data_IF_204158468577
#
_entry.id   IF_204158468577
#
_cell.length_a   1.000
_cell.length_b   1.000
_cell.length_c   1.000
_cell.angle_alpha   90.00
_cell.angle_beta   90.00
_cell.angle_gamma   90.00
#
_symmetry.space_group_name_H-M   'P 1'
#
loop_
_entity.id
_entity.type
_entity.pdbx_description
1 polymer ?
#
# COMPACT_ATOMS: atom_id res chain seq x y z
N UNK A 1 13.13 24.91 -51.90
CA UNK A 1 13.24 23.45 -51.63
C UNK A 1 14.54 23.18 -50.35
N UNK A 2 13.91 22.34 -49.26
CA UNK A 2 14.38 21.69 -48.01
C UNK A 2 14.07 23.23 -46.58
N UNK A 3 13.49 22.80 -46.09
CA UNK A 3 13.50 22.07 -44.90
C UNK A 3 12.50 21.93 -43.67
N UNK A 4 11.49 21.19 -43.63
CA UNK A 4 11.81 20.01 -42.74
C UNK A 4 11.24 20.60 -40.91
N UNK A 5 10.62 20.53 -40.71
CA UNK A 5 10.58 20.15 -38.99
C UNK A 5 8.64 19.50 -38.48
N UNK A 6 9.48 18.24 -38.59
CA UNK A 6 8.53 17.35 -37.72
C UNK A 6 8.13 17.98 -36.17
N UNK A 7 7.01 17.94 -35.65
CA UNK A 7 6.48 18.26 -34.39
C UNK A 7 6.38 16.92 -33.85
N UNK A 8 7.50 16.44 -32.94
CA UNK A 8 7.16 15.59 -32.41
C UNK A 8 5.89 15.26 -30.99
N UNK A 9 5.59 14.32 -31.02
CA UNK A 9 4.72 13.56 -30.01
C UNK A 9 5.05 14.02 -28.61
N UNK A 10 4.27 13.96 -27.98
CA UNK A 10 4.16 13.95 -26.22
C UNK A 10 3.13 12.75 -26.02
N UNK A 11 3.60 11.47 -26.00
CA UNK A 11 2.80 10.73 -25.15
C UNK A 11 3.08 10.63 -23.97
N UNK A 12 1.90 11.06 -23.16
CA UNK A 12 2.09 10.88 -21.70
C UNK A 12 2.29 9.40 -21.26
N UNK A 13 3.30 9.35 -20.85
CA UNK A 13 4.05 8.12 -19.94
C UNK A 13 3.03 7.72 -18.80
N UNK A 14 1.60 7.55 -18.89
CA UNK A 14 1.17 7.31 -17.37
C UNK A 14 2.05 5.92 -16.94
N UNK A 15 3.19 6.43 -16.12
CA UNK A 15 3.71 5.02 -15.05
C UNK A 15 2.67 4.56 -14.03
N UNK A 16 1.90 3.16 -14.21
CA UNK A 16 1.62 2.70 -13.60
C UNK A 16 2.79 2.42 -12.44
N UNK A 17 2.32 2.92 -11.23
CA UNK A 17 3.42 2.88 -10.11
C UNK A 17 3.75 1.37 -9.31
N UNK A 18 2.41 0.34 -9.85
CA UNK A 18 2.48 -0.62 -8.97
C UNK A 18 3.37 -1.78 -9.52
N UNK A 19 4.38 -2.66 -8.75
CA UNK A 19 5.42 -3.19 -8.65
C UNK A 19 6.65 -2.20 -9.68
N UNK A 20 7.62 -3.48 -9.31
CA UNK A 20 8.98 -2.77 -10.11
C UNK A 20 9.04 -2.88 -11.56
N UNK A 21 7.75 -2.62 -12.34
CA UNK A 21 7.28 -2.68 -13.79
C UNK A 21 7.40 -1.18 -14.70
N UNK A 22 9.03 -1.59 -15.00
CA UNK A 22 9.18 0.17 -15.53
C UNK A 22 10.93 0.50 -15.57
N UNK A 23 11.72 -0.56 -14.34
CA UNK A 23 12.92 0.24 -14.50
C UNK A 23 13.86 -0.42 -15.14
N UNK A 24 14.67 -0.03 -16.47
CA UNK A 24 15.80 -0.37 -17.74
C UNK A 24 16.89 -0.76 -16.29
N UNK A 25 17.16 -1.96 -17.38
CA UNK A 25 17.76 -3.21 -16.45
C UNK A 25 19.74 -2.92 -16.52
N UNK A 26 19.35 -1.35 -15.57
CA UNK A 26 21.05 -1.03 -15.29
C UNK A 26 20.96 -0.85 -13.99
N UNK A 27 20.93 -1.58 -13.07
CA UNK A 27 21.81 -1.35 -11.52
C UNK A 27 20.47 -0.43 -10.47
N UNK A 28 19.55 -1.64 -9.92
CA UNK A 28 19.27 -1.22 -8.55
C UNK A 28 19.19 -2.86 -7.88
N UNK A 29 20.22 -2.41 -7.46
CA UNK A 29 20.88 -3.44 -6.57
C UNK A 29 19.68 -3.78 -5.10
N UNK A 30 19.57 -5.52 -4.26
CA UNK A 30 18.63 -6.05 -3.72
C UNK A 30 18.62 -4.87 -2.92
N UNK A 31 20.06 -4.07 -2.11
CA UNK A 31 20.13 -3.04 -1.35
C UNK A 31 19.10 -1.63 -1.54
N UNK A 32 18.98 -1.71 -2.65
CA UNK A 32 18.04 -0.66 -3.34
C UNK A 32 16.82 -0.52 -3.12
N UNK A 33 16.66 -2.10 -3.45
CA UNK A 33 15.01 -2.07 -3.01
C UNK A 33 14.77 -2.14 -1.97
N UNK A 34 15.27 -2.89 -0.80
CA UNK A 34 15.18 -2.63 0.69
C UNK A 34 15.35 -1.36 1.29
N UNK A 35 15.83 -0.29 0.72
CA UNK A 35 16.17 1.04 0.80
C UNK A 35 14.65 1.80 0.56
N UNK A 36 14.07 1.47 -0.52
CA UNK A 36 13.10 2.04 -0.97
C UNK A 36 11.74 1.66 -0.01
N UNK A 37 11.50 0.53 -0.25
CA UNK A 37 10.48 -0.54 0.78
C UNK A 37 10.52 -0.05 2.54
N UNK A 38 11.71 0.55 2.92
CA UNK A 38 11.56 0.86 3.94
C UNK A 38 11.28 2.28 3.93
N UNK A 39 11.37 2.99 3.44
CA UNK A 39 11.14 4.42 3.12
C UNK A 39 9.40 4.36 2.73
N UNK A 40 8.91 3.39 1.72
CA UNK A 40 7.91 3.55 1.97
C UNK A 40 6.76 2.51 3.12
N UNK A 41 6.88 2.16 3.64
CA UNK A 41 6.91 1.43 5.09
C UNK A 41 6.50 2.42 6.19
N UNK A 42 7.66 3.57 6.10
CA UNK A 42 7.77 4.33 6.94
C UNK A 42 6.52 5.95 7.03
N UNK A 43 6.03 6.03 5.68
CA UNK A 43 5.62 6.48 5.05
C UNK A 43 3.77 6.16 5.29
N UNK A 44 3.73 4.62 5.03
CA UNK A 44 2.63 3.78 5.19
C UNK A 44 2.05 4.46 6.90
N UNK A 45 3.21 3.82 7.76
CA UNK A 45 3.20 4.40 9.26
C UNK A 45 2.77 5.45 9.96
N UNK A 46 3.15 6.57 9.12
CA UNK A 46 2.80 8.17 9.21
C UNK A 46 1.68 8.21 8.74
N UNK A 47 0.57 7.58 7.59
CA UNK A 47 -0.53 7.91 7.56
C UNK A 47 -1.44 7.22 8.17
N UNK A 48 -0.99 5.48 8.76
CA UNK A 48 -2.25 4.71 9.42
C UNK A 48 -1.72 4.88 10.88
N UNK A 49 -0.26 5.18 11.30
CA UNK A 49 -0.34 5.04 12.57
C UNK A 49 -1.48 6.13 13.32
N UNK A 50 -1.53 7.58 13.33
CA UNK A 50 -1.99 8.37 13.54
C UNK A 50 -3.75 8.29 13.71
N UNK A 51 -4.25 7.13 13.18
CA UNK A 51 -5.43 6.79 13.35
C UNK A 51 -5.83 5.36 14.23
N UNK A 52 -4.85 5.00 14.70
CA UNK A 52 -4.69 3.39 16.32
C UNK A 52 -4.68 4.07 17.17
N UNK A 53 -5.23 3.51 17.65
CA UNK A 53 -4.74 3.84 19.50
C UNK A 53 -2.92 3.55 19.57
N UNK A 54 -2.71 4.18 20.75
CA UNK A 54 -1.00 3.95 21.01
C UNK A 54 -0.67 2.05 21.24
N UNK A 55 -2.06 1.53 21.91
CA UNK A 55 -1.72 -0.14 22.09
C UNK A 55 -1.53 -0.76 20.95
N UNK A 56 -2.24 -1.09 19.86
CA UNK A 56 -2.36 -1.23 18.18
C UNK A 56 -1.31 -0.59 17.37
N UNK A 57 -0.68 0.52 17.63
CA UNK A 57 0.42 1.53 17.13
C UNK A 57 1.78 0.57 17.27
N UNK A 58 1.85 0.16 18.81
CA UNK A 58 2.91 -0.41 19.13
C UNK A 58 3.23 -2.06 18.70
N UNK A 59 2.78 -2.31 17.63
CA UNK A 59 2.36 -3.99 17.21
C UNK A 59 3.00 -3.11 15.70
N UNK A 60 3.78 -2.29 15.06
CA UNK A 60 3.77 -2.10 13.89
C UNK A 60 4.58 -3.31 13.12
N UNK A 61 5.05 -3.82 12.22
CA UNK A 61 5.45 -4.43 11.96
C UNK A 61 5.58 -3.96 10.08
N UNK A 62 6.78 -4.17 9.46
CA UNK A 62 7.01 -3.32 8.44
C UNK A 62 7.33 -4.74 7.74
N UNK A 63 7.04 -4.48 5.74
CA UNK A 63 7.86 -5.91 5.37
C UNK A 63 7.72 -5.43 4.20
N UNK A 64 8.61 -6.43 2.81
CA UNK A 64 8.81 -6.47 2.03
C UNK A 64 8.88 -7.21 1.01
N UNK A 65 8.44 -7.10 -0.62
CA UNK A 65 8.10 -7.38 -1.26
C UNK A 65 9.42 -7.71 -2.04
N UNK A 66 10.37 -7.06 -1.82
CA UNK A 66 11.73 -7.35 -2.69
C UNK A 66 12.20 -8.60 -3.21
N UNK A 67 11.91 -9.90 -1.90
CA UNK A 67 12.18 -11.22 -2.75
C UNK A 67 11.12 -12.01 -3.12
N UNK A 68 9.77 -11.08 -3.58
CA UNK A 68 8.56 -11.68 -3.80
C UNK A 68 8.34 -11.41 -5.10
N UNK A 69 7.42 -12.32 -5.93
CA UNK A 69 7.11 -11.96 -7.32
C UNK A 69 5.70 -11.80 -7.58
N UNK A 70 5.33 -10.09 -8.02
CA UNK A 70 6.03 -9.31 -8.33
C UNK A 70 6.87 -9.18 -7.75
N UNK A 71 8.71 -8.52 -8.26
CA UNK A 71 9.19 -8.08 -7.17
C UNK A 71 9.13 -6.73 -7.02
N UNK A 72 9.03 -6.25 -5.47
CA UNK A 72 8.86 -4.84 -4.30
C UNK A 72 7.49 -4.70 -4.13
N UNK A 73 7.44 -4.02 -3.40
CA UNK A 73 6.13 -3.72 -2.32
C UNK A 73 6.78 -3.82 -0.81
N UNK A 74 6.22 -2.44 -0.49
CA UNK A 74 6.37 -2.44 1.09
C UNK A 74 4.66 -2.43 1.55
N UNK A 75 4.51 -3.26 2.47
CA UNK A 75 3.15 -2.98 3.58
C UNK A 75 3.75 -3.12 5.05
N UNK A 76 3.18 -2.62 5.40
CA UNK A 76 2.67 -2.20 7.14
C UNK A 76 1.49 -3.26 7.43
N UNK A 77 1.74 -4.11 8.22
CA UNK A 77 0.71 -4.53 9.73
C UNK A 77 0.47 -4.14 10.98
N UNK A 78 -0.17 -4.23 11.57
CA UNK A 78 -0.34 -3.93 13.22
C UNK A 78 -1.38 -5.60 13.54
N UNK A 79 -1.30 -5.88 14.61
CA UNK A 79 -1.79 -6.45 15.16
C UNK A 79 -3.08 -5.85 16.01
N UNK A 80 -4.35 -6.59 15.92
CA UNK A 80 -5.97 -6.03 16.42
C UNK A 80 -6.10 -6.85 17.37
N UNK A 81 -5.89 -6.79 18.62
CA UNK A 81 -6.25 -7.74 19.29
C UNK A 81 -7.75 -7.95 19.69
N UNK A 82 -8.07 -9.15 20.06
CA UNK A 82 -9.72 -9.77 19.34
C UNK A 82 -10.76 -9.16 20.27
N UNK A 83 -10.30 -8.45 21.36
CA UNK A 83 -11.83 -7.30 22.16
C UNK A 83 -12.13 -5.59 21.12
N UNK A 84 -11.07 -5.77 20.13
CA UNK A 84 -10.85 -4.46 19.05
C UNK A 84 -11.97 -5.20 18.16
N UNK A 85 -13.42 -4.79 17.67
CA UNK A 85 -14.22 -4.90 16.86
C UNK A 85 -13.73 -3.92 15.50
N UNK A 86 -13.79 -4.86 14.38
CA UNK A 86 -12.94 -4.67 12.99
C UNK A 86 -13.67 -3.21 12.63
N UNK A 87 -14.96 -2.90 12.98
CA UNK A 87 -16.04 -1.89 13.11
C UNK A 87 -15.70 -0.55 13.69
N UNK A 88 -15.03 -0.60 14.80
CA UNK A 88 -14.56 0.39 15.60
C UNK A 88 -12.96 0.82 14.77
N UNK A 89 -12.17 -0.25 14.23
CA UNK A 89 -11.00 0.09 13.49
C UNK A 89 -11.48 1.10 12.28
N UNK A 90 -12.18 0.79 11.60
CA UNK A 90 -12.86 1.31 10.67
C UNK A 90 -13.43 2.67 10.52
N UNK A 91 -14.25 2.89 11.52
CA UNK A 91 -14.94 4.41 11.85
C UNK A 91 -13.26 5.75 12.12
N UNK A 92 -12.46 5.13 12.44
CA UNK A 92 -11.42 5.72 12.52
C UNK A 92 -11.08 6.31 11.11
N UNK A 93 -10.89 5.14 10.10
CA UNK A 93 -10.38 5.49 8.75
C UNK A 93 -11.44 6.29 7.77
N UNK A 94 -12.88 5.96 8.26
CA UNK A 94 -13.95 6.68 7.43
C UNK A 94 -13.88 7.60 8.30
N UNK A 95 -13.71 8.36 9.58
CA UNK A 95 -13.45 9.80 10.46
C UNK A 95 -12.46 10.51 9.63
N UNK A 96 -11.42 10.01 8.90
CA UNK A 96 -10.26 10.41 8.45
C UNK A 96 -10.43 10.44 6.71
N UNK A 97 -11.72 10.24 6.44
CA UNK A 97 -12.22 10.61 4.98
C UNK A 97 -11.32 9.44 4.13
N UNK A 98 -11.45 8.36 4.68
CA UNK A 98 -11.17 6.87 3.81
C UNK A 98 -12.63 6.47 3.37
N UNK A 99 -12.32 5.58 2.09
CA UNK A 99 -13.80 5.58 1.55
C UNK A 99 -13.63 3.96 1.54
N UNK A 100 -14.61 3.17 1.29
CA UNK A 100 -14.74 1.88 0.68
C UNK A 100 -13.67 1.67 0.01
N UNK A 101 -12.84 0.59 -0.24
CA UNK A 101 -12.27 -0.08 -1.18
C UNK A 101 -13.26 -0.38 -2.80
N UNK A 102 -12.71 0.70 -3.99
CA UNK A 102 -13.58 0.69 -4.81
C UNK A 102 -13.81 -1.07 -4.79
N UNK A 103 -14.94 -1.60 -5.44
CA UNK A 103 -15.01 -3.28 -5.86
C UNK A 103 -14.57 -3.51 -6.92
N UNK A 104 -13.46 -3.10 -7.41
CA UNK A 104 -13.08 -3.35 -8.48
C UNK A 104 -11.44 -4.03 -9.08
N UNK A 105 -10.77 -4.31 -7.76
CA UNK A 105 -9.77 -4.52 -8.04
C UNK A 105 -9.75 -6.07 -6.95
N UNK A 106 -10.48 -7.59 -7.46
CA UNK A 106 -10.50 -8.87 -6.67
C UNK A 106 -11.69 -8.75 -5.34
N UNK A 107 -12.28 -9.36 -4.80
CA UNK A 107 -12.85 -9.64 -3.59
C UNK A 107 -12.08 -9.83 -2.48
N UNK A 108 -12.08 -9.11 -1.58
CA UNK A 108 -10.93 -9.51 -0.60
C UNK A 108 -10.71 -10.63 -0.44
N UNK A 109 -9.62 -11.10 -0.62
CA UNK A 109 -9.36 -12.34 0.01
C UNK A 109 -10.52 -13.61 0.95
N UNK A 110 -10.30 -14.43 1.24
CA UNK A 110 -11.32 -15.34 2.21
C UNK A 110 -10.93 -14.85 3.41
N UNK A 111 -9.97 -14.53 3.84
CA UNK A 111 -9.34 -13.69 5.09
C UNK A 111 -9.56 -12.05 5.42
N UNK A 112 -10.28 -11.63 3.95
CA UNK A 112 -9.99 -9.99 4.66
C UNK A 112 -11.75 -9.51 5.10
N UNK A 113 -11.84 -8.97 6.09
CA UNK A 113 -13.09 -8.79 6.91
C UNK A 113 -14.07 -7.27 6.51
N UNK A 114 -13.30 -6.33 6.36
CA UNK A 114 -13.29 -4.84 6.02
C UNK A 114 -11.85 -4.70 5.07
N UNK A 115 -12.37 -3.50 4.38
CA UNK A 115 -11.27 -2.88 3.87
C UNK A 115 -11.72 -1.46 3.26
N UNK A 116 -10.45 -0.60 3.58
CA UNK A 116 -10.83 0.72 3.16
C UNK A 116 -9.83 1.73 2.21
N UNK A 117 -9.88 2.71 1.31
CA UNK A 117 -8.80 3.21 0.38
C UNK A 117 -8.65 4.74 0.96
N UNK A 118 -7.60 5.38 0.57
CA UNK A 118 -7.51 6.51 0.45
C UNK A 118 -6.10 7.03 -0.47
N UNK A 119 -6.41 8.16 -1.60
CA UNK A 119 -5.45 8.40 -2.31
C UNK A 119 -4.46 9.78 -1.34
N UNK A 120 -3.38 9.29 -1.34
CA UNK A 120 -2.11 10.22 -0.90
C UNK A 120 -1.20 10.49 -1.56
N UNK A 121 -1.18 12.06 -1.93
CA UNK A 121 -0.08 12.58 -2.42
C UNK A 121 0.04 11.79 -4.11
N UNK A 122 -0.98 11.79 -4.39
CA UNK A 122 -1.07 11.01 -6.19
C UNK A 122 -0.91 9.62 -5.96
N UNK A 123 -0.95 8.92 -4.80
CA UNK A 123 -1.04 7.25 -4.56
C UNK A 123 -1.94 6.96 -3.92
N UNK A 124 -2.38 5.56 -4.07
CA UNK A 124 -3.52 5.11 -3.22
C UNK A 124 -3.13 3.47 -2.53
N UNK A 125 -3.28 4.23 -0.87
CA UNK A 125 -3.54 3.30 -0.14
C UNK A 125 -4.54 2.38 0.43
N UNK A 126 -4.51 1.49 0.14
CA UNK A 126 -5.70 0.13 0.75
C UNK A 126 -5.23 -0.16 1.73
N UNK A 127 -6.25 -0.68 2.80
CA UNK A 127 -5.56 -0.84 4.07
C UNK A 127 -7.12 -1.74 4.45
N UNK A 128 -6.60 -3.10 4.68
CA UNK A 128 -7.67 -4.18 4.94
C UNK A 128 -6.98 -4.82 6.84
N UNK A 129 -8.68 -5.18 7.07
CA UNK A 129 -8.46 -5.61 8.40
C UNK A 129 -8.36 -7.38 7.51
N UNK A 130 -7.85 -8.02 8.07
CA UNK A 130 -7.68 -9.72 7.93
C UNK A 130 -8.03 -10.41 9.12
N UNK A 131 -8.67 -11.58 9.21
CA UNK A 131 -8.22 -13.33 10.02
C UNK A 131 -7.25 -13.77 9.65
N UNK A 132 -6.45 -13.77 10.79
CA UNK A 132 -4.99 -14.47 10.61
C UNK A 132 -5.82 -16.18 11.54
N UNK A 133 -5.41 -17.20 10.38
CA UNK A 133 -5.55 -18.59 10.52
C UNK A 133 -4.91 -19.06 11.79
N UNK A 134 -6.16 -18.97 12.97
CA UNK A 134 -5.27 -18.96 14.98
C UNK A 134 -4.97 -18.45 15.27
N UNK A 135 -4.46 -16.68 14.81
CA UNK A 135 -4.45 -15.57 15.43
C UNK A 135 -4.99 -14.44 15.72
N UNK A 136 -4.30 -13.34 15.89
CA UNK A 136 -5.30 -12.25 16.39
C UNK A 136 -5.57 -11.67 14.91
N UNK A 137 -6.45 -10.67 14.82
CA UNK A 137 -6.59 -10.18 13.38
C UNK A 137 -5.46 -9.23 13.21
N UNK A 138 -5.21 -8.75 11.80
CA UNK A 138 -4.35 -7.98 11.23
C UNK A 138 -5.16 -6.73 10.60
N UNK A 139 -4.73 -5.63 11.05
CA UNK A 139 -4.55 -4.64 9.84
C UNK A 139 -3.30 -4.30 8.88
N UNK A 140 -3.63 -4.88 8.04
CA UNK A 140 -2.92 -4.72 6.92
C UNK A 140 -2.90 -3.27 5.96
N UNK A 141 -1.60 -2.72 5.50
CA UNK A 141 -1.69 -1.99 4.79
C UNK A 141 -0.29 -1.36 3.47
N UNK A 142 -0.95 -1.29 2.18
CA UNK A 142 0.36 -0.70 1.26
C UNK A 142 -0.23 0.31 0.43
N UNK A 143 0.86 0.66 -0.80
CA UNK A 143 0.70 1.22 -2.34
C UNK A 143 0.27 0.10 -2.91
N UNK A 144 -0.69 0.55 -3.79
CA UNK A 144 -1.40 -0.53 -4.75
C UNK A 144 -1.75 0.30 -6.51
N UNK A 145 -1.13 0.92 -6.41
CA UNK A 145 -1.43 1.61 -7.66
C UNK A 145 -0.09 1.85 -8.78
#
# INVERSE_FOLDING_TARGET
MKKGLALLVVVGAMTTSSGCAGIDATSSSSADCYRKDDREGERLAGVIGPLLSPDVRSTLVKGSGCDSAPEGGAFISYTLYSDIPPHVVMQKFYSAGWVDLPRAKEPCPDSCIAGVSKETDGRRIEATVEDSAGGPRMLEAAFVD
#
